data_IF_560092151056
#
_entry.id   IF_560092151056
#
_cell.length_a   1.000
_cell.length_b   1.000
_cell.length_c   1.000
_cell.angle_alpha   90.00
_cell.angle_beta   90.00
_cell.angle_gamma   90.00
#
_symmetry.space_group_name_H-M   'P 1'
#
loop_
_entity.id
_entity.type
_entity.pdbx_description
1 polymer ?
#
# COMPACT_ATOMS: atom_id res chain seq x y z
N UNK A 1 9.90 12.82 13.86
CA UNK A 1 10.14 11.46 13.34
C UNK A 1 9.25 10.99 12.47
N UNK A 2 9.83 10.53 10.99
CA UNK A 2 9.01 10.23 10.00
C UNK A 2 7.84 8.64 10.52
N UNK A 3 6.53 9.42 10.30
CA UNK A 3 5.95 8.24 9.91
C UNK A 3 5.81 6.56 9.04
N UNK A 4 6.23 6.09 9.92
CA UNK A 4 6.52 4.58 9.19
C UNK A 4 5.40 4.15 8.38
N UNK A 5 4.26 4.50 8.28
CA UNK A 5 3.06 4.35 7.81
C UNK A 5 2.98 4.88 6.30
N UNK A 6 3.28 6.19 6.46
CA UNK A 6 3.37 6.74 4.78
C UNK A 6 4.91 6.19 4.35
N UNK A 7 5.52 6.28 4.82
CA UNK A 7 6.91 5.83 4.08
C UNK A 7 6.64 4.36 3.67
N UNK A 8 5.71 4.04 4.47
CA UNK A 8 5.68 2.31 2.99
C UNK A 8 4.20 2.46 2.48
N UNK A 9 3.28 3.37 2.56
CA UNK A 9 2.55 3.62 1.47
C UNK A 9 2.91 4.07 0.11
N UNK A 10 3.37 5.06 0.50
CA UNK A 10 4.86 5.89 -0.59
C UNK A 10 5.91 4.32 -1.65
N UNK A 11 6.53 4.05 -0.31
CA UNK A 11 7.01 3.12 -1.42
C UNK A 11 6.45 1.81 -2.18
N UNK A 12 5.59 1.49 -1.43
CA UNK A 12 4.76 0.27 -2.24
C UNK A 12 3.81 0.75 -3.65
N UNK A 13 3.52 2.28 -3.74
CA UNK A 13 2.60 2.78 -5.05
C UNK A 13 3.89 2.90 -5.99
N UNK A 14 4.98 3.32 -5.64
CA UNK A 14 5.96 2.77 -6.46
C UNK A 14 6.79 1.58 -7.10
N UNK A 15 6.57 0.42 -5.94
CA UNK A 15 6.76 -0.73 -6.86
C UNK A 15 5.29 -1.14 -7.13
N UNK A 16 4.42 -0.95 -6.84
CA UNK A 16 3.38 -1.45 -7.82
C UNK A 16 3.41 -1.28 -9.48
N UNK A 17 3.20 0.68 -9.21
CA UNK A 17 3.65 1.41 -10.55
C UNK A 17 4.72 0.40 -11.71
N UNK A 18 5.71 0.15 -11.05
CA UNK A 18 7.07 0.04 -11.64
C UNK A 18 6.39 -1.91 -12.10
N UNK A 19 6.74 -2.75 -11.31
CA UNK A 19 5.52 -4.27 -11.44
C UNK A 19 4.76 -4.63 -11.91
N UNK A 20 3.93 -4.59 -11.23
CA UNK A 20 2.53 -4.35 -11.29
C UNK A 20 1.62 -4.68 -13.04
N UNK A 21 2.36 -3.27 -13.66
CA UNK A 21 1.63 -2.65 -15.04
C UNK A 21 0.69 -2.50 -15.21
N UNK A 22 -0.33 -2.30 -14.25
CA UNK A 22 -1.75 -2.07 -14.52
C UNK A 22 -2.61 -3.11 -14.24
N UNK A 23 -2.07 -4.37 -13.68
CA UNK A 23 -2.51 -5.62 -13.67
C UNK A 23 -3.06 -5.21 -12.08
N UNK A 24 -4.22 -5.68 -12.18
CA UNK A 24 -5.22 -5.97 -10.69
C UNK A 24 -4.37 -7.24 -9.57
N UNK A 25 -4.14 -8.08 -10.00
CA UNK A 25 -3.48 -9.21 -9.43
C UNK A 25 -2.61 -9.27 -9.09
N UNK A 26 -1.83 -8.74 -9.76
CA UNK A 26 -0.03 -8.24 -9.21
C UNK A 26 0.18 -7.46 -8.52
N UNK A 27 -1.08 -6.10 -8.79
CA UNK A 27 -0.72 -5.12 -7.41
C UNK A 27 -1.56 -5.32 -6.17
N UNK A 28 -1.89 -6.37 -6.24
CA UNK A 28 -2.52 -7.64 -4.78
C UNK A 28 -1.03 -8.27 -4.11
N UNK A 29 -0.80 -9.11 -4.66
CA UNK A 29 0.33 -9.60 -4.32
C UNK A 29 1.59 -8.71 -3.90
N UNK A 30 1.84 -7.51 -4.27
CA UNK A 30 3.14 -6.76 -3.84
C UNK A 30 2.59 -6.36 -2.89
N UNK A 31 0.91 -5.31 -2.49
CA UNK A 31 0.81 -5.47 -1.43
C UNK A 31 1.21 -6.27 -0.29
N UNK A 32 0.59 -7.66 -0.36
CA UNK A 32 0.94 -8.90 0.17
C UNK A 32 2.22 -8.61 0.86
N UNK A 33 3.18 -8.70 0.01
CA UNK A 33 4.90 -9.05 -0.18
C UNK A 33 5.30 -8.33 0.66
N UNK A 34 4.56 -6.97 0.36
CA UNK A 34 5.53 -5.60 0.48
C UNK A 34 5.20 -5.40 2.20
N UNK A 35 3.72 -6.06 2.68
CA UNK A 35 3.54 -5.74 4.02
C UNK A 35 4.31 -6.37 5.12
N UNK A 36 4.65 -8.06 4.43
CA UNK A 36 5.27 -9.11 5.47
C UNK A 36 6.46 -8.85 5.49
N UNK A 37 6.77 -7.88 4.70
CA UNK A 37 8.51 -7.68 4.43
C UNK A 37 9.08 -6.36 5.61
N UNK A 38 7.55 -5.51 5.78
CA UNK A 38 7.83 -4.50 6.41
C UNK A 38 7.96 -4.49 8.21
N UNK A 39 9.45 -3.92 8.59
CA UNK A 39 8.95 -4.16 9.69
C UNK A 39 9.13 -2.55 10.13
N UNK A 40 7.94 -3.09 11.33
CA UNK A 40 7.44 -1.52 12.37
C UNK A 40 6.93 -2.08 13.27
N UNK A 41 6.62 -0.87 14.27
CA UNK A 41 5.76 -1.29 15.64
C UNK A 41 4.17 -1.65 15.47
N UNK A 42 3.55 -2.25 16.67
CA UNK A 42 2.15 -2.54 16.09
C UNK A 42 1.44 -2.14 15.99
N UNK A 43 1.83 -1.02 16.52
CA UNK A 43 0.08 0.50 16.47
C UNK A 43 0.31 0.83 14.64
N UNK A 44 1.81 0.67 14.42
CA UNK A 44 1.46 0.86 12.91
C UNK A 44 1.56 0.02 12.35
N UNK A 45 2.02 -1.30 12.48
CA UNK A 45 1.33 -3.21 11.78
C UNK A 45 -0.28 -2.77 11.43
N UNK A 46 -0.73 -2.65 12.35
CA UNK A 46 -2.22 -2.64 12.52
C UNK A 46 -2.78 -1.98 11.57
N UNK A 47 -2.59 -0.01 11.50
CA UNK A 47 -2.77 1.01 10.50
C UNK A 47 -2.43 -0.09 8.95
N UNK A 48 -1.42 -0.93 8.74
CA UNK A 48 -1.12 -1.09 7.20
C UNK A 48 -2.00 -2.41 7.03
N UNK A 49 -2.10 -3.28 7.65
CA UNK A 49 -3.20 -4.42 7.66
C UNK A 49 -4.53 -3.73 6.86
N UNK A 50 -4.76 -2.90 7.54
CA UNK A 50 -6.62 -2.38 7.64
C UNK A 50 -6.33 -1.50 6.02
N UNK A 51 -5.11 -0.98 5.61
CA UNK A 51 -5.44 -0.46 4.73
C UNK A 51 -5.07 -1.43 3.29
N UNK A 52 -4.29 -2.35 3.77
CA UNK A 52 -3.91 -3.25 2.95
C UNK A 52 -5.28 -4.08 2.31
N UNK A 53 -6.15 -4.38 3.72
CA UNK A 53 -7.77 -5.03 3.16
C UNK A 53 -8.02 -3.92 2.67
N UNK A 54 -8.70 -3.09 3.13
CA UNK A 54 -9.26 -2.10 2.11
C UNK A 54 -8.86 -2.24 0.52
N UNK A 55 -7.39 -1.60 0.26
CA UNK A 55 -7.01 -2.37 -1.09
C UNK A 55 -7.36 -2.92 -1.73
N UNK A 56 -7.24 -3.91 -1.18
CA UNK A 56 -7.12 -5.34 -1.59
C UNK A 56 -8.64 -5.94 -1.95
N UNK A 57 -9.77 -4.63 -1.30
CA UNK A 57 -11.30 -5.28 -1.68
C UNK A 57 -11.17 -4.26 -3.33
N UNK A 58 -10.77 -3.83 -3.65
CA UNK A 58 -11.29 -2.53 -4.57
C UNK A 58 -11.02 -3.88 -6.18
N UNK A 59 -11.84 -3.35 -6.99
CA UNK A 59 -12.13 -4.14 -8.10
C UNK A 59 -11.19 -3.77 -9.42
N UNK A 60 -10.70 -2.83 -8.96
CA UNK A 60 -9.63 -2.06 -10.41
C UNK A 60 -8.58 -1.22 -10.07
N UNK A 61 -7.87 -1.89 -10.88
CA UNK A 61 -5.92 -1.84 -10.45
C UNK A 61 -6.15 0.28 -9.93
N UNK A 62 -7.19 0.98 -10.79
CA UNK A 62 -6.74 2.50 -10.60
C UNK A 62 -7.52 2.89 -9.20
N UNK A 63 -8.32 1.97 -8.88
CA UNK A 63 -9.27 2.64 -8.01
C UNK A 63 -8.24 2.36 -6.79
N UNK A 64 -7.21 0.91 -7.03
CA UNK A 64 -6.82 0.54 -5.16
C UNK A 64 -5.59 1.45 -6.07
N UNK A 65 -4.82 2.16 -6.78
CA UNK A 65 -3.71 3.04 -6.95
C UNK A 65 -4.45 4.43 -6.38
N UNK A 66 -5.27 4.79 -6.22
CA UNK A 66 -5.89 6.30 -5.75
C UNK A 66 -6.16 6.18 -4.55
N UNK A 67 -6.59 4.96 -3.96
CA UNK A 67 -6.90 4.73 -2.91
C UNK A 67 -5.12 5.04 -1.69
N UNK A 68 -4.33 3.90 -2.44
CA UNK A 68 -3.16 4.68 -1.83
C UNK A 68 -2.58 5.87 -1.89
N UNK A 69 -2.68 6.32 -3.50
CA UNK A 69 -2.22 7.85 -3.45
C UNK A 69 -2.67 9.01 -2.41
N UNK A 70 -4.17 8.68 -2.19
CA UNK A 70 -4.88 9.79 -1.55
C UNK A 70 -4.66 9.46 0.50
N UNK A 71 -4.05 7.88 0.51
CA UNK A 71 -3.56 7.71 1.85
C UNK A 71 -1.93 8.19 2.16
N UNK A 72 -1.71 8.30 0.89
CA UNK A 72 0.06 8.87 1.16
C UNK A 72 -0.42 10.46 0.78
N UNK A 73 -0.85 10.84 0.40
CA UNK A 73 -1.12 12.63 0.58
C UNK A 73 -1.64 13.08 1.96
N UNK A 74 -2.21 12.28 2.45
CA UNK A 74 -2.73 12.97 4.61
C UNK A 74 -1.87 12.68 4.72
N UNK A 75 -0.37 12.85 4.14
CA UNK A 75 0.91 13.01 5.09
C UNK A 75 1.30 14.53 5.15
N UNK A 76 0.59 14.98 3.77
CA UNK A 76 1.33 16.59 3.73
C UNK A 76 0.25 17.66 4.46
#
# INVERSE_FOLDING_TARGET
MKNNYYIFVSDVIRKIELEAQGDLFSARRILDRELDKYECVSSVRSKLIKLVRRAERKTSYRSMINLLKEVAGENE
#
